data_IF_342615595111
#
_entry.id   IF_342615595111
#
_cell.length_a   1.000
_cell.length_b   1.000
_cell.length_c   1.000
_cell.angle_alpha   90.00
_cell.angle_beta   90.00
_cell.angle_gamma   90.00
#
_symmetry.space_group_name_H-M   'P 1'
#
loop_
_entity.id
_entity.type
_entity.pdbx_description
1 polymer ?
#
# COMPACT_ATOMS: atom_id res chain seq x y z
N UNK A 1 3.96 8.42 -12.31
CA UNK A 1 2.49 7.91 -13.20
C UNK A 1 2.37 6.51 -12.45
N UNK A 2 0.62 6.33 -12.67
CA UNK A 2 0.66 4.71 -12.15
C UNK A 2 -0.62 4.56 -12.65
N UNK A 3 -1.42 3.59 -12.93
CA UNK A 3 -2.60 2.60 -12.81
C UNK A 3 -3.16 2.32 -11.53
N UNK A 4 -4.17 2.38 -11.27
CA UNK A 4 -4.50 1.76 -9.63
C UNK A 4 -6.06 1.03 -9.83
N UNK A 5 -6.29 -0.28 -9.50
CA UNK A 5 -6.95 -0.74 -9.85
C UNK A 5 -7.98 -1.32 -8.77
N UNK A 6 -9.09 -0.21 -8.35
CA UNK A 6 -9.79 -0.69 -7.27
C UNK A 6 -11.28 -1.59 -7.74
N UNK A 7 -10.91 -2.24 -6.38
CA UNK A 7 -12.61 -3.18 -6.23
C UNK A 7 -12.42 -4.21 -7.29
N UNK A 8 -10.85 -4.99 -7.64
CA UNK A 8 -10.73 -5.82 -8.64
C UNK A 8 -10.62 -7.56 -7.81
N UNK A 9 -11.97 -8.15 -7.28
CA UNK A 9 -12.59 -8.90 -7.14
C UNK A 9 -13.84 -9.41 -7.10
N UNK A 10 -13.87 -10.84 -6.48
CA UNK A 10 -15.51 -10.85 -7.13
C UNK A 10 -16.45 -9.72 -5.97
N UNK A 11 -17.28 -9.40 -6.04
CA UNK A 11 -18.19 -8.71 -5.25
C UNK A 11 -18.73 -9.24 -4.12
N UNK A 12 -19.12 -8.54 -2.96
CA UNK A 12 -19.60 -9.52 -1.39
C UNK A 12 -20.72 -10.13 -1.48
N UNK A 13 -21.66 -9.82 -2.19
CA UNK A 13 -23.26 -10.31 -2.56
C UNK A 13 -23.14 -10.88 -3.39
N UNK A 14 -22.43 -11.21 -3.98
CA UNK A 14 -22.24 -12.64 -5.35
C UNK A 14 -21.87 -13.79 -4.89
N UNK A 15 -22.83 -14.64 -5.20
CA UNK A 15 -22.73 -16.03 -4.43
C UNK A 15 -21.55 -16.71 -5.72
N UNK A 16 -20.39 -16.76 -5.45
CA UNK A 16 -19.01 -17.71 -6.38
C UNK A 16 -19.84 -18.97 -6.56
N UNK A 17 -20.15 -19.51 -7.95
CA UNK A 17 -20.37 -20.81 -8.18
C UNK A 17 -19.69 -21.56 -8.87
N UNK A 18 -18.31 -20.99 -8.74
CA UNK A 18 -16.81 -21.79 -9.73
C UNK A 18 -16.21 -22.15 -8.24
N UNK A 19 -15.28 -23.01 -8.27
CA UNK A 19 -14.00 -23.03 -7.21
C UNK A 19 -13.42 -21.86 -6.38
N UNK A 20 -12.93 -21.71 -6.09
CA UNK A 20 -11.97 -20.65 -5.18
C UNK A 20 -10.93 -20.22 -6.15
N UNK A 21 -10.54 -21.78 -6.44
CA UNK A 21 -8.92 -21.02 -7.27
C UNK A 21 -9.65 -20.93 -8.65
N UNK A 22 -10.32 -21.52 -9.16
CA UNK A 22 -11.13 -20.56 -10.79
C UNK A 22 -11.96 -19.37 -10.72
N UNK A 23 -11.91 -19.11 -9.23
CA UNK A 23 -12.54 -17.40 -9.32
C UNK A 23 -11.16 -16.66 -9.04
N UNK A 24 -10.18 -17.12 -8.77
CA UNK A 24 -9.01 -16.63 -8.76
C UNK A 24 -8.58 -16.75 -10.40
N UNK A 25 -8.09 -17.73 -11.13
CA UNK A 25 -7.45 -17.48 -11.94
C UNK A 25 -8.41 -16.63 -13.39
N UNK A 26 -9.91 -16.39 -12.91
CA UNK A 26 -10.58 -15.38 -13.65
C UNK A 26 -10.48 -13.95 -13.29
N UNK A 27 -9.94 -13.97 -12.15
CA UNK A 27 -9.58 -12.08 -11.80
C UNK A 27 -8.33 -12.04 -12.32
N UNK A 28 -7.44 -13.12 -12.08
CA UNK A 28 -5.86 -12.81 -12.43
C UNK A 28 -6.07 -12.80 -13.89
N UNK A 29 -6.76 -13.99 -14.74
CA UNK A 29 -6.85 -13.11 -15.84
C UNK A 29 -7.58 -11.62 -16.43
N UNK A 30 -8.65 -11.09 -15.41
CA UNK A 30 -8.44 -10.09 -15.70
C UNK A 30 -7.30 -8.72 -15.85
N UNK A 31 -6.73 -8.76 -14.44
CA UNK A 31 -5.18 -8.34 -14.35
C UNK A 31 -4.01 -8.56 -15.19
N UNK A 32 -3.82 -9.97 -15.60
CA UNK A 32 -3.08 -10.00 -16.73
C UNK A 32 -3.50 -9.04 -17.62
N UNK A 33 -4.51 -9.17 -18.41
CA UNK A 33 -4.94 -8.51 -19.56
C UNK A 33 -4.76 -6.65 -19.38
N UNK A 34 -4.76 -6.30 -18.51
CA UNK A 34 -4.87 -4.82 -18.08
C UNK A 34 -3.38 -4.74 -17.74
N UNK A 35 -2.98 -5.37 -17.47
CA UNK A 35 -1.52 -4.87 -17.25
C UNK A 35 -0.22 -5.34 -18.29
N UNK A 36 -0.89 -6.32 -19.85
CA UNK A 36 0.05 -6.38 -20.48
C UNK A 36 -0.27 -5.14 -21.48
N UNK A 37 -1.35 -4.93 -21.51
CA UNK A 37 -1.86 -3.63 -22.53
C UNK A 37 -0.84 -2.25 -22.10
N UNK A 38 -1.53 -2.03 -20.59
CA UNK A 38 -0.56 -1.49 -20.03
C UNK A 38 1.13 -1.04 -20.36
N UNK A 39 1.83 -2.06 -19.74
CA UNK A 39 3.30 -2.42 -20.07
C UNK A 39 3.71 -2.18 -21.64
N UNK A 40 2.79 -2.47 -23.03
CA UNK A 40 2.90 -2.78 -24.08
C UNK A 40 2.94 -1.17 -24.69
N UNK A 41 1.99 -0.14 -23.78
CA UNK A 41 2.02 0.97 -24.35
C UNK A 41 3.25 1.92 -23.28
N UNK A 42 2.91 1.78 -22.33
CA UNK A 42 4.18 2.46 -21.47
C UNK A 42 4.67 1.21 -20.17
N UNK A 43 5.91 1.09 -20.61
CA UNK A 43 6.42 0.31 -19.69
C UNK A 43 6.86 0.44 -18.30
N UNK A 44 7.55 1.58 -17.97
CA UNK A 44 7.79 2.21 -16.31
C UNK A 44 6.06 3.06 -15.80
N UNK A 45 5.32 2.35 -16.08
CA UNK A 45 3.72 2.82 -15.43
C UNK A 45 3.66 1.65 -14.45
N UNK A 46 3.40 2.42 -13.07
CA UNK A 46 3.22 1.42 -12.30
C UNK A 46 2.00 1.05 -11.91
N UNK A 47 1.61 -0.74 -12.14
CA UNK A 47 0.56 -1.04 -11.88
C UNK A 47 0.26 -1.27 -10.10
N UNK A 48 -1.22 -1.01 -9.83
CA UNK A 48 -1.30 -0.87 -7.88
C UNK A 48 -3.05 -1.29 -8.36
N UNK A 49 -3.40 -1.84 -6.77
CA UNK A 49 -4.28 -2.02 -6.57
C UNK A 49 -4.40 -1.72 -4.67
N UNK A 50 -5.96 -1.52 -4.53
CA UNK A 50 -6.65 -1.62 -3.18
C UNK A 50 -7.41 -3.06 -3.21
N UNK A 51 -5.77 -4.16 -2.27
CA UNK A 51 -6.67 -5.56 -1.96
C UNK A 51 -7.45 -5.39 -0.39
N UNK A 52 -8.31 -6.21 -0.17
CA UNK A 52 -8.68 -6.24 0.79
C UNK A 52 -7.83 -6.44 2.15
N UNK A 53 -7.61 -5.94 2.96
CA UNK A 53 -6.54 -5.40 4.35
C UNK A 53 -5.83 -6.73 4.93
N UNK A 54 -6.61 -7.97 4.52
CA UNK A 54 -6.35 -9.48 5.65
C UNK A 54 -6.15 -10.06 3.76
N UNK A 55 -4.93 -10.67 3.21
CA UNK A 55 -4.66 -11.43 2.32
C UNK A 55 -5.38 -12.81 2.48
N UNK A 56 -5.63 -13.49 3.58
CA UNK A 56 -5.81 -14.90 3.99
C UNK A 56 -5.61 -14.99 5.65
N UNK A 57 -6.27 -16.37 6.07
CA UNK A 57 -6.28 -16.36 7.38
C UNK A 57 -4.61 -16.75 7.42
N UNK A 58 -4.01 -16.38 8.88
CA UNK A 58 -2.44 -17.02 9.02
C UNK A 58 -2.26 -17.79 10.31
N UNK A 59 -1.67 -19.04 9.48
CA UNK A 59 -1.54 -20.08 10.63
C UNK A 59 -1.00 -19.61 12.08
N UNK A 60 -0.03 -18.75 12.06
CA UNK A 60 0.62 -18.32 13.23
C UNK A 60 -0.40 -17.27 14.10
N UNK A 61 -1.26 -17.48 13.94
CA UNK A 61 -2.08 -16.63 14.28
C UNK A 61 -3.77 -16.20 14.08
N UNK A 62 -4.63 -16.91 15.19
CA UNK A 62 -6.02 -17.16 15.22
C UNK A 62 -6.69 -16.29 15.05
N UNK A 63 -7.22 -16.33 13.44
CA UNK A 63 -7.70 -15.33 12.43
C UNK A 63 -9.19 -16.01 11.76
N UNK A 64 -9.91 -15.74 11.79
CA UNK A 64 -11.23 -16.38 10.85
C UNK A 64 -11.77 -14.71 10.85
N UNK A 65 -12.33 -14.87 8.85
CA UNK A 65 -13.20 -14.11 8.31
C UNK A 65 -13.04 -13.45 7.32
N UNK A 66 -13.10 -12.28 6.70
CA UNK A 66 -13.39 -11.28 5.76
C UNK A 66 -11.88 -11.27 5.04
N UNK A 67 -11.35 -12.23 3.96
CA UNK A 67 -10.07 -11.80 3.35
C UNK A 67 -10.01 -11.52 1.78
N UNK A 68 -8.92 -11.02 1.35
CA UNK A 68 -9.08 -11.27 -0.10
C UNK A 68 -8.56 -12.81 -0.91
N UNK A 69 -7.99 -13.66 -0.68
CA UNK A 69 -7.78 -15.16 -0.91
C UNK A 69 -8.88 -16.08 -1.46
N UNK A 70 -9.38 -16.06 -0.33
CA UNK A 70 -10.55 -16.92 -0.19
C UNK A 70 -11.89 -16.78 -0.11
N UNK A 71 -12.15 -15.34 0.14
CA UNK A 71 -13.64 -14.94 -0.25
C UNK A 71 -13.94 -13.87 -0.93
N UNK A 72 -12.99 -13.65 -1.52
CA UNK A 72 -13.08 -12.67 -2.88
C UNK A 72 -12.31 -12.60 -4.11
N UNK A 73 -11.61 -14.16 -3.94
CA UNK A 73 -11.03 -14.36 -5.03
C UNK A 73 -9.72 -13.36 -5.78
N UNK A 74 -9.11 -12.60 -4.76
CA UNK A 74 -8.39 -11.77 -5.00
C UNK A 74 -7.07 -12.46 -4.49
N UNK A 75 -6.25 -12.40 -5.27
CA UNK A 75 -5.00 -13.42 -5.73
C UNK A 75 -3.99 -11.89 -5.44
N UNK A 76 -3.68 -11.07 -4.34
CA UNK A 76 -2.95 -10.19 -4.56
C UNK A 76 -1.21 -10.06 -4.37
N UNK A 77 -1.22 -11.17 -3.55
CA UNK A 77 0.71 -11.21 -3.19
C UNK A 77 0.76 -12.57 -4.04
N UNK A 78 0.11 -12.98 -4.86
CA UNK A 78 0.31 -13.53 -6.31
C UNK A 78 0.75 -12.66 -7.79
N UNK A 79 -0.10 -11.98 -7.20
CA UNK A 79 0.43 -10.68 -8.56
C UNK A 79 1.50 -9.75 -7.97
N UNK A 80 1.81 -9.57 -6.71
CA UNK A 80 3.20 -9.13 -6.80
C UNK A 80 4.36 -9.93 -7.23
N UNK A 81 4.31 -11.15 -6.52
CA UNK A 81 4.80 -12.21 -6.50
C UNK A 81 5.35 -12.32 -8.97
N UNK A 82 4.38 -12.50 -9.27
CA UNK A 82 3.82 -12.49 -10.83
C UNK A 82 4.42 -11.45 -11.29
N UNK A 83 4.76 -10.15 -10.60
CA UNK A 83 5.08 -9.20 -11.65
C UNK A 83 3.74 -8.16 -11.75
N UNK A 84 2.44 -8.73 -11.96
CA UNK A 84 1.54 -8.20 -11.91
C UNK A 84 1.14 -7.04 -11.76
N UNK A 85 2.02 -6.88 -10.26
CA UNK A 85 1.34 -5.67 -10.38
C UNK A 85 3.05 -4.97 -9.20
N UNK A 86 2.91 -3.76 -9.43
CA UNK A 86 4.12 -3.14 -8.58
C UNK A 86 4.47 -2.72 -7.31
N UNK A 87 2.47 -2.49 -6.85
CA UNK A 87 2.54 -1.50 -5.72
C UNK A 87 1.49 -2.21 -5.14
N UNK A 88 0.70 -2.49 -3.45
CA UNK A 88 -0.41 -2.69 -3.38
C UNK A 88 -0.73 -1.60 -2.40
N UNK A 89 -2.25 -1.47 -2.26
CA UNK A 89 -2.46 -0.60 -0.64
C UNK A 89 -3.53 -1.17 -0.40
N UNK A 90 -3.30 -2.29 0.90
CA UNK A 90 -4.17 -3.26 1.54
C UNK A 90 -4.94 -2.72 2.37
N UNK A 91 -6.76 -2.16 2.48
CA UNK A 91 -7.14 -2.05 2.66
C UNK A 91 -7.59 -2.01 4.22
N UNK A 92 -6.03 -2.21 5.41
CA UNK A 92 -6.48 -2.55 6.72
C UNK A 92 -7.38 -1.29 7.69
N UNK A 93 -8.45 -1.67 7.55
CA UNK A 93 -9.05 -0.58 8.22
C UNK A 93 -9.69 -0.94 9.54
N UNK A 94 -8.75 -2.24 10.16
CA UNK A 94 -9.07 -2.60 11.88
C UNK A 94 -7.89 -2.22 12.60
N UNK A 95 -7.70 -2.71 13.35
CA UNK A 95 -7.08 -2.44 14.83
C UNK A 95 -6.38 -3.66 15.87
N UNK A 96 -5.37 -3.01 16.53
CA UNK A 96 -4.66 -3.69 17.26
C UNK A 96 -4.51 -5.42 16.52
N UNK A 97 -4.27 -6.21 16.98
CA UNK A 97 -4.87 -7.69 16.95
C UNK A 97 -4.92 -8.17 15.82
N UNK A 98 -5.75 -7.39 14.46
CA UNK A 98 -6.32 -7.55 13.63
C UNK A 98 -5.77 -6.83 12.54
N UNK A 99 -4.91 -5.78 13.01
CA UNK A 99 -3.64 -5.16 11.80
C UNK A 99 -2.50 -5.80 12.18
N UNK A 100 -1.69 -5.63 13.11
CA UNK A 100 -0.40 -5.98 13.50
C UNK A 100 0.16 -7.23 12.62
N UNK A 101 -0.77 -8.32 13.05
CA UNK A 101 0.15 -9.74 12.52
C UNK A 101 -0.51 -9.74 10.48
N UNK A 102 -1.41 -8.96 10.39
CA UNK A 102 -1.57 -9.03 9.06
C UNK A 102 -0.46 -7.86 7.89
N UNK A 103 -0.12 -7.22 8.97
CA UNK A 103 0.67 -5.87 8.34
C UNK A 103 2.27 -6.69 8.21
N UNK A 104 2.46 -7.46 9.22
CA UNK A 104 3.49 -8.68 9.08
C UNK A 104 3.59 -9.18 8.29
N UNK A 105 2.43 -10.04 7.52
CA UNK A 105 2.40 -10.76 6.71
C UNK A 105 2.31 -10.21 5.12
N UNK A 106 2.10 -8.81 5.34
CA UNK A 106 2.04 -7.83 3.91
C UNK A 106 3.45 -7.59 3.72
N UNK A 107 4.18 -7.32 4.80
CA UNK A 107 5.99 -6.83 4.73
C UNK A 107 6.37 -8.43 3.87
N UNK A 108 6.42 -9.29 4.58
CA UNK A 108 7.32 -10.73 4.37
C UNK A 108 6.28 -11.25 2.86
N UNK A 109 5.74 -11.07 2.53
CA UNK A 109 4.77 -10.94 0.87
C UNK A 109 5.09 -10.70 0.14
N UNK A 110 5.75 -9.27 0.26
CA UNK A 110 5.82 -7.93 -0.49
C UNK A 110 6.69 -8.36 -2.00
N UNK A 111 7.59 -9.34 -1.64
CA UNK A 111 8.37 -9.83 -2.96
C UNK A 111 9.22 -8.43 -3.37
N UNK A 112 10.01 -7.88 -2.46
CA UNK A 112 10.62 -7.04 -2.62
C UNK A 112 10.04 -5.71 -3.08
N UNK A 113 8.51 -5.56 -3.38
CA UNK A 113 8.15 -4.79 -4.35
C UNK A 113 7.26 -3.80 -3.29
N UNK A 114 6.55 -2.52 -3.82
CA UNK A 114 6.12 -1.46 -2.83
C UNK A 114 4.38 -2.26 -1.91
N UNK A 115 4.31 -2.10 -0.60
CA UNK A 115 3.18 -1.95 -0.31
C UNK A 115 2.91 -0.90 1.07
N UNK A 116 1.71 -0.69 0.82
CA UNK A 116 1.24 0.85 1.55
C UNK A 116 -0.17 0.32 2.17
N UNK A 117 -0.27 0.08 3.21
CA UNK A 117 -1.26 -0.09 3.88
C UNK A 117 -1.97 1.25 4.18
N UNK A 118 -3.81 1.18 3.38
CA UNK A 118 -4.32 1.73 4.13
C UNK A 118 -4.73 1.89 5.43
N UNK A 119 -4.74 3.06 6.40
CA UNK A 119 -4.85 3.83 7.08
C UNK A 119 -6.63 4.14 7.48
N UNK A 120 -7.18 3.79 8.56
CA UNK A 120 -8.69 4.28 8.56
C UNK A 120 -8.87 5.25 9.41
N UNK A 121 -8.02 6.48 9.23
CA UNK A 121 -8.49 7.69 10.09
C UNK A 121 -9.76 8.30 9.87
N UNK A 122 -10.33 7.40 9.17
CA UNK A 122 -11.92 8.13 9.18
C UNK A 122 -12.71 8.10 10.60
N UNK A 123 -12.33 6.50 11.37
CA UNK A 123 -12.65 6.12 12.68
C UNK A 123 -12.35 7.16 13.58
N UNK A 124 -11.17 8.23 13.63
CA UNK A 124 -11.14 9.24 14.49
C UNK A 124 -12.19 10.10 14.66
N UNK A 125 -12.96 10.21 13.65
CA UNK A 125 -14.38 11.00 14.07
C UNK A 125 -15.52 10.49 14.73
N UNK A 126 -15.82 11.01 15.61
CA UNK A 126 -17.18 10.63 16.81
C UNK A 126 -18.12 10.10 16.16
N UNK A 127 -18.62 10.31 14.92
CA UNK A 127 -19.71 10.16 14.18
C UNK A 127 -19.33 8.91 13.15
N UNK A 128 -18.12 8.20 12.87
CA UNK A 128 -18.17 7.43 11.87
C UNK A 128 -17.15 6.19 13.03
N UNK A 129 -16.35 6.22 13.85
CA UNK A 129 -16.30 5.54 15.14
C UNK A 129 -15.67 6.01 16.53
N UNK A 130 -14.87 4.73 16.92
CA UNK A 130 -14.61 5.75 18.70
C UNK A 130 -12.74 5.37 18.25
N UNK A 131 -12.28 5.44 17.60
CA UNK A 131 -10.57 5.21 17.71
C UNK A 131 -10.07 6.45 17.95
N UNK A 132 -8.72 6.23 19.13
CA UNK A 132 -8.25 8.04 19.24
C UNK A 132 -6.74 7.32 18.29
N UNK A 133 -6.38 9.03 18.14
CA UNK A 133 -5.49 9.22 17.45
C UNK A 133 -3.51 8.38 17.95
N UNK A 134 -3.92 7.83 19.05
CA UNK A 134 -2.75 6.84 19.39
C UNK A 134 -2.63 5.08 18.86
N UNK A 135 -4.49 4.77 18.22
CA UNK A 135 -4.83 3.53 17.18
C UNK A 135 -3.49 3.80 15.85
N UNK A 136 -4.36 4.57 15.90
CA UNK A 136 -3.19 5.01 14.24
C UNK A 136 -1.52 5.19 14.40
N UNK A 137 -1.86 5.93 15.16
CA UNK A 137 -0.23 6.68 15.38
C UNK A 137 0.80 5.05 15.76
N UNK A 138 0.40 4.27 16.18
CA UNK A 138 0.79 3.11 16.39
C UNK A 138 0.86 2.02 15.16
N UNK A 139 -0.29 2.28 14.25
CA UNK A 139 0.09 1.39 13.23
C UNK A 139 0.62 1.87 11.97
N UNK A 140 0.79 3.69 12.24
CA UNK A 140 1.80 4.48 11.62
C UNK A 140 3.51 3.87 11.85
N UNK A 141 3.76 3.91 12.91
CA UNK A 141 4.94 3.38 13.65
C UNK A 141 5.69 2.03 13.23
N UNK A 142 4.51 0.82 13.44
CA UNK A 142 4.60 -0.42 12.90
C UNK A 142 4.86 -0.59 11.47
N UNK A 143 4.59 0.18 10.61
CA UNK A 143 4.26 -0.25 9.44
C UNK A 143 5.69 0.33 8.76
N UNK A 144 6.16 1.54 8.97
CA UNK A 144 7.29 1.88 9.33
C UNK A 144 8.75 1.46 9.19
N UNK A 145 8.32 1.08 10.89
CA UNK A 145 9.51 -0.38 11.45
C UNK A 145 9.72 -1.39 10.34
N UNK A 146 8.09 -1.97 9.31
CA UNK A 146 8.72 -2.62 8.43
C UNK A 146 9.25 -2.36 6.93
N UNK A 147 9.14 -1.16 6.95
CA UNK A 147 9.80 -0.69 5.56
C UNK A 147 8.53 -0.60 5.15
N UNK A 148 7.48 -0.76 5.21
CA UNK A 148 6.50 -0.21 4.56
C UNK A 148 5.93 0.84 4.02
N UNK A 149 5.52 1.73 3.30
CA UNK A 149 4.34 2.76 3.53
C UNK A 149 3.50 2.80 4.31
N UNK A 150 2.58 3.76 3.92
CA UNK A 150 1.41 4.04 4.68
C UNK A 150 0.26 5.05 3.68
N UNK A 151 -1.08 4.64 3.58
CA UNK A 151 -2.13 5.57 2.96
C UNK A 151 -3.05 6.05 3.89
N UNK A 152 -3.74 7.05 4.13
CA UNK A 152 -4.95 7.45 4.96
C UNK A 152 -6.31 6.97 3.88
N UNK A 153 -7.03 6.85 4.96
CA UNK A 153 -8.95 6.94 3.78
C UNK A 153 -9.59 7.18 5.56
N UNK A 154 -10.06 8.34 4.93
CA UNK A 154 -10.12 9.21 3.40
C UNK A 154 -9.32 10.72 3.69
N UNK A 155 -9.04 11.38 2.53
CA UNK A 155 -8.42 12.34 2.59
C UNK A 155 -9.50 13.39 3.13
N UNK A 156 -10.38 13.86 3.71
CA UNK A 156 -11.67 14.70 4.67
C UNK A 156 -10.85 15.00 5.66
N UNK A 157 -10.93 13.52 6.83
CA UNK A 157 -10.58 13.28 7.82
C UNK A 157 -9.20 14.08 7.97
N UNK A 158 -8.21 13.79 7.22
CA UNK A 158 -7.00 14.46 7.40
C UNK A 158 -7.16 15.82 7.41
N UNK A 159 -7.78 16.62 6.42
CA UNK A 159 -8.04 17.87 6.41
C UNK A 159 -8.39 18.47 7.17
N UNK A 160 -9.29 18.09 7.90
CA UNK A 160 -10.11 18.41 8.95
C UNK A 160 -9.17 18.07 10.43
N UNK A 161 -8.17 17.87 10.35
CA UNK A 161 -7.16 17.45 11.60
C UNK A 161 -7.60 16.86 12.44
N UNK A 162 -8.52 16.17 12.27
CA UNK A 162 -9.18 14.72 13.23
C UNK A 162 -8.47 14.07 14.58
N UNK A 163 -8.64 14.61 15.74
CA UNK A 163 -7.88 14.72 16.67
C UNK A 163 -5.73 14.74 16.15
N UNK A 164 -5.84 16.20 15.74
CA UNK A 164 -4.50 16.51 14.99
C UNK A 164 -3.84 15.66 14.59
N UNK A 165 -4.60 14.56 13.74
CA UNK A 165 -3.32 13.35 13.05
C UNK A 165 -2.91 14.29 11.50
N UNK A 166 -3.13 14.97 11.45
CA UNK A 166 -2.41 16.29 10.19
C UNK A 166 -1.53 16.49 10.99
N UNK A 167 -1.50 17.52 11.81
CA UNK A 167 -0.34 18.00 12.91
C UNK A 167 0.63 16.62 13.07
N UNK A 168 0.51 15.82 13.76
CA UNK A 168 1.02 14.72 13.92
C UNK A 168 1.73 13.99 12.83
N UNK A 169 1.09 14.27 11.52
CA UNK A 169 2.04 13.55 10.22
C UNK A 169 3.05 14.52 10.06
N UNK A 170 2.87 16.12 9.77
CA UNK A 170 3.30 16.78 9.16
C UNK A 170 4.51 17.61 10.38
N UNK A 171 4.22 17.47 11.25
CA UNK A 171 5.38 18.06 12.59
C UNK A 171 6.56 17.17 13.12
N UNK A 172 5.94 16.00 13.15
CA UNK A 172 6.47 14.83 13.93
C UNK A 172 6.54 13.37 13.27
N UNK A 173 6.27 13.08 12.55
CA UNK A 173 5.69 11.70 11.70
C UNK A 173 6.93 11.96 10.63
N UNK A 174 6.15 12.67 9.52
CA UNK A 174 6.91 13.07 8.26
C UNK A 174 7.87 14.40 8.48
N UNK A 175 8.39 14.90 9.55
CA UNK A 175 9.40 16.30 9.62
C UNK A 175 10.32 16.33 8.32
N UNK A 176 10.82 15.17 7.86
CA UNK A 176 11.52 15.18 6.62
C UNK A 176 10.89 14.50 5.35
N UNK A 177 11.59 15.16 4.54
CA UNK A 177 10.65 13.87 2.78
C UNK A 177 11.12 13.23 2.43
N UNK A 178 10.31 12.02 2.22
CA UNK A 178 10.91 11.16 2.01
C UNK A 178 10.69 10.60 0.10
N UNK A 179 11.63 9.79 -0.16
CA UNK A 179 11.68 9.99 -1.32
C UNK A 179 10.11 9.28 -1.73
N UNK A 180 10.55 8.87 -3.07
CA UNK A 180 9.50 7.75 -3.59
C UNK A 180 10.15 6.67 -3.97
N UNK A 181 10.19 5.43 -3.39
CA UNK A 181 10.70 4.14 -3.70
C UNK A 181 10.79 3.69 -5.19
N UNK A 182 11.68 3.70 -5.75
CA UNK A 182 12.21 3.16 -7.26
C UNK A 182 11.87 1.67 -7.68
N UNK A 183 11.45 1.58 -9.04
CA UNK A 183 11.01 0.44 -9.08
C UNK A 183 12.39 -0.71 -9.19
N UNK A 184 13.04 -1.17 -8.50
CA UNK A 184 14.12 -2.08 -8.35
C UNK A 184 14.11 -3.18 -9.67
N UNK A 185 12.73 -3.83 -9.56
CA UNK A 185 12.66 -4.95 -10.61
C UNK A 185 12.24 -4.77 -11.97
N UNK A 186 12.09 -3.13 -12.34
CA UNK A 186 11.82 -3.03 -13.57
C UNK A 186 12.88 -2.30 -14.90
N UNK A 187 13.97 -2.35 -13.73
CA UNK A 187 15.38 -2.22 -14.42
C UNK A 187 16.52 -2.00 -13.83
N UNK A 188 17.14 -3.20 -14.64
CA UNK A 188 19.09 -2.93 -13.81
C UNK A 188 19.90 -2.00 -14.11
N UNK A 189 19.32 -1.05 -14.86
CA UNK A 189 20.11 0.30 -14.90
C UNK A 189 20.60 1.35 -14.01
N UNK A 190 22.14 1.00 -13.29
CA UNK A 190 22.74 1.73 -12.15
C UNK A 190 23.03 3.04 -12.70
N UNK A 191 21.97 3.76 -12.19
CA UNK A 191 22.45 5.72 -11.89
C UNK A 191 23.59 5.59 -11.61
N UNK A 192 24.65 6.26 -12.47
CA UNK A 192 25.82 6.67 -11.82
C UNK A 192 25.76 8.18 -11.15
N UNK A 193 26.93 8.00 -9.59
CA UNK A 193 26.23 9.10 -8.62
C UNK A 193 26.79 10.49 -10.15
N UNK A 194 26.42 11.87 -9.25
CA UNK A 194 26.51 13.21 -10.05
C UNK A 194 28.56 12.76 -9.79
N UNK A 195 29.18 13.25 -11.31
CA UNK A 195 30.43 14.01 -10.99
C UNK A 195 30.02 15.16 -10.59
N UNK A 196 31.18 15.56 -9.73
CA UNK A 196 31.78 16.78 -9.61
C UNK A 196 31.15 17.68 -8.69
N UNK A 197 29.89 17.37 -7.47
CA UNK A 197 29.16 17.71 -6.78
C UNK A 197 29.91 18.73 -6.34
N UNK A 198 29.42 19.83 -5.88
CA UNK A 198 29.81 21.03 -5.69
C UNK A 198 28.67 21.82 -4.59
N UNK A 199 29.26 22.02 -3.29
CA UNK A 199 28.02 22.99 -2.52
C UNK A 199 28.72 24.41 -2.37
N UNK A 200 27.88 25.08 -2.91
CA UNK A 200 28.67 27.10 -2.68
C UNK A 200 27.11 27.95 -2.16
N UNK A 201 27.39 28.70 -1.33
CA UNK A 201 26.43 29.46 -0.63
C UNK A 201 26.91 30.79 -1.04
N UNK A 202 25.82 31.50 -1.20
CA UNK A 202 25.58 32.94 -1.53
C UNK A 202 24.55 33.41 -1.21
N UNK A 203 24.85 34.65 -0.01
CA UNK A 203 23.86 35.59 0.39
C UNK A 203 23.04 34.72 1.35
N UNK A 204 22.40 33.80 1.59
CA UNK A 204 21.68 33.07 2.20
C UNK A 204 20.71 31.84 1.46
N UNK A 205 21.38 31.68 0.25
CA UNK A 205 20.83 30.60 -0.95
C UNK A 205 22.10 29.38 -0.66
N UNK A 206 21.29 27.95 -1.13
CA UNK A 206 22.79 27.01 -1.27
C UNK A 206 22.72 26.59 -2.82
N UNK A 207 23.47 26.85 -3.28
CA UNK A 207 23.74 26.41 -4.46
C UNK A 207 24.19 24.82 -4.89
N UNK A 208 23.68 24.17 -5.46
CA UNK A 208 24.01 22.71 -5.22
C UNK A 208 24.75 22.65 -7.04
N UNK A 209 26.09 21.96 -7.33
CA UNK A 209 25.84 22.06 -8.76
C UNK A 209 26.43 20.28 -8.57
N UNK A 210 25.87 20.14 -10.15
CA UNK A 210 26.75 18.66 -10.63
C UNK A 210 27.12 18.16 -12.23
#
# INVERSE_FOLDING_TARGET
DGIHLDYIRYPENWNIKVSRDKGRQYITSIVQKIHDAVKQAKPWVKMSCSPIGKYDDLTRYWSHGWNANTKVCQDAQGWLKSGLMDELFPMMYFRNEQFFPFANDWAEQSDGKIVVPGLAIYFLDPKEGKWKIGDVTSEMCHVRNLGLGYAFFRNKFFLDNKQGIYDFTAKEFNHYLSLVPPMTWASDKKLQSPASFQVSRNGGEVVLTW
#
